data_IF_135350574731
#
_entry.id   IF_135350574731
#
_cell.length_a   1.000
_cell.length_b   1.000
_cell.length_c   1.000
_cell.angle_alpha   90.00
_cell.angle_beta   90.00
_cell.angle_gamma   90.00
#
_symmetry.space_group_name_H-M   'P 1'
#
loop_
_entity.id
_entity.type
_entity.pdbx_description
1 polymer ?
#
# COMPACT_ATOMS: atom_id res chain seq x y z
N UNK A 1 19.50 31.24 -9.21
CA UNK A 1 19.43 29.68 -8.44
C UNK A 1 18.30 28.79 -8.58
N UNK A 2 18.89 27.55 -8.94
CA UNK A 2 17.82 26.39 -9.03
C UNK A 2 17.92 25.52 -8.37
N UNK A 3 16.25 26.10 -7.91
CA UNK A 3 15.16 25.30 -6.78
C UNK A 3 15.46 23.80 -7.44
N UNK A 4 16.38 23.10 -6.80
CA UNK A 4 15.85 21.33 -7.14
C UNK A 4 15.02 21.69 -6.63
N UNK A 5 13.48 21.09 -6.67
CA UNK A 5 12.68 20.85 -6.17
C UNK A 5 12.35 19.27 -5.79
N UNK A 6 12.99 18.62 -4.94
CA UNK A 6 12.51 17.10 -4.32
C UNK A 6 11.40 16.55 -4.60
N UNK A 7 11.71 15.65 -5.14
CA UNK A 7 10.00 14.64 -5.15
C UNK A 7 10.06 13.37 -5.07
N UNK A 8 8.94 12.55 -4.36
CA UNK A 8 9.13 11.22 -4.19
C UNK A 8 7.73 10.25 -4.61
N UNK A 9 7.60 9.71 -5.70
CA UNK A 9 6.45 9.40 -6.41
C UNK A 9 6.95 7.78 -6.24
N UNK A 10 6.85 7.54 -5.15
CA UNK A 10 6.43 5.94 -4.62
C UNK A 10 6.50 5.40 -3.48
N UNK A 11 4.95 6.44 -2.69
CA UNK A 11 5.08 5.84 -1.57
C UNK A 11 3.80 5.06 -1.31
N UNK A 12 3.70 4.29 -0.28
CA UNK A 12 2.79 4.13 0.02
C UNK A 12 2.28 4.21 1.67
N UNK A 13 0.73 4.13 1.54
CA UNK A 13 -0.26 4.22 2.90
C UNK A 13 -0.99 3.07 3.67
N UNK A 14 -1.82 3.58 4.18
CA UNK A 14 -2.22 2.65 5.25
C UNK A 14 -3.78 1.84 4.03
N UNK A 15 -3.78 2.39 3.04
CA UNK A 15 -4.77 1.69 2.07
C UNK A 15 -4.16 0.44 1.31
N UNK A 16 -2.49 0.37 1.72
CA UNK A 16 -2.17 -0.73 1.03
C UNK A 16 -1.47 -1.33 2.33
N UNK A 17 0.22 -1.05 2.17
CA UNK A 17 0.87 -1.97 3.10
C UNK A 17 1.66 -1.19 3.75
N UNK A 18 1.65 0.63 3.75
CA UNK A 18 2.08 1.41 4.10
C UNK A 18 2.05 1.53 5.43
N UNK A 19 2.42 2.42 6.45
CA UNK A 19 2.10 2.53 7.95
C UNK A 19 1.62 3.72 8.42
N UNK A 20 1.63 4.70 7.71
CA UNK A 20 0.98 6.16 7.64
C UNK A 20 -0.30 6.45 6.67
N UNK A 21 -1.10 7.15 7.58
CA UNK A 21 -2.24 7.53 6.47
C UNK A 21 -1.70 8.40 5.73
N UNK A 22 -2.56 8.84 4.37
CA UNK A 22 -2.75 9.56 3.43
C UNK A 22 -2.20 10.85 3.82
N UNK A 23 -3.04 11.83 4.86
CA UNK A 23 -2.90 12.88 5.16
C UNK A 23 -1.17 12.94 5.78
N UNK A 24 -1.07 11.95 6.85
CA UNK A 24 0.24 11.90 7.64
C UNK A 24 1.43 11.77 6.69
N UNK A 25 1.17 11.19 5.82
CA UNK A 25 2.94 11.23 4.60
C UNK A 25 2.71 12.46 3.94
N UNK A 26 1.32 13.32 3.76
CA UNK A 26 1.69 14.62 3.29
C UNK A 26 2.70 15.64 4.35
N UNK A 27 1.85 15.65 5.43
CA UNK A 27 2.53 16.10 6.71
C UNK A 27 4.02 15.65 6.58
N UNK A 28 4.44 14.65 6.46
CA UNK A 28 5.62 14.39 6.63
C UNK A 28 6.62 14.43 4.94
N UNK A 29 5.89 14.94 4.33
CA UNK A 29 6.31 15.11 2.96
C UNK A 29 6.51 17.20 2.96
N UNK A 30 5.84 18.07 3.73
CA UNK A 30 6.11 19.10 3.92
C UNK A 30 7.08 19.24 4.78
N UNK A 31 7.00 18.64 6.27
CA UNK A 31 8.01 18.77 7.22
C UNK A 31 9.82 18.29 6.19
N UNK A 32 9.68 17.48 5.36
CA UNK A 32 11.03 17.09 4.51
C UNK A 32 11.39 18.16 3.32
N UNK A 33 10.03 18.84 3.40
CA UNK A 33 10.61 19.74 1.92
C UNK A 33 10.07 19.38 1.00
N UNK A 34 9.85 18.19 0.42
CA UNK A 34 9.29 18.05 -0.75
C UNK A 34 8.42 18.98 -1.46
N UNK A 35 8.59 18.67 -2.65
CA UNK A 35 7.46 20.21 -3.56
C UNK A 35 6.32 18.78 -4.18
N UNK A 36 6.56 18.10 -4.37
CA UNK A 36 5.68 16.70 -4.74
C UNK A 36 5.58 15.56 -3.98
N UNK A 37 4.52 14.39 -4.23
CA UNK A 37 4.34 13.54 -3.71
C UNK A 37 3.65 12.73 -4.94
N UNK A 38 3.57 11.40 -4.92
CA UNK A 38 2.65 10.10 -4.89
C UNK A 38 2.19 9.42 -4.08
N UNK A 39 1.42 9.28 -4.01
CA UNK A 39 0.35 7.73 -3.24
C UNK A 39 0.16 6.41 -4.27
N UNK A 40 1.14 5.71 -4.12
CA UNK A 40 1.39 4.46 -5.10
C UNK A 40 0.66 3.13 -4.70
N UNK A 41 -0.42 3.55 -3.66
CA UNK A 41 -0.63 1.93 -3.14
C UNK A 41 -0.96 0.97 -4.23
N UNK A 42 -0.65 -0.28 -3.31
CA UNK A 42 -0.72 -1.95 -4.54
C UNK A 42 -2.51 -2.00 -4.36
N UNK A 43 -2.65 -1.61 -5.86
CA UNK A 43 -3.73 -2.08 -6.40
C UNK A 43 -5.33 -1.46 -5.76
N UNK A 44 -4.87 0.03 -5.56
CA UNK A 44 -5.70 0.93 -5.01
C UNK A 44 -5.17 2.52 -4.98
N UNK A 45 -6.63 3.06 -5.46
CA UNK A 45 -6.20 4.70 -5.58
C UNK A 45 -6.78 5.47 -4.82
N UNK A 46 -7.87 4.60 -3.40
CA UNK A 46 -8.66 5.62 -2.49
C UNK A 46 -7.58 6.56 -1.42
N UNK A 47 -6.69 6.15 -1.51
CA UNK A 47 -6.10 7.19 -0.44
C UNK A 47 -5.38 8.73 -1.95
N UNK A 48 -5.84 8.58 -2.40
CA UNK A 48 -5.12 9.74 -3.59
C UNK A 48 -6.65 10.91 -2.92
N UNK A 49 -7.52 10.86 -2.89
CA UNK A 49 -8.24 12.17 -2.60
C UNK A 49 -7.93 12.47 -0.94
N UNK A 50 -8.29 11.88 -0.12
CA UNK A 50 -7.42 12.43 0.77
C UNK A 50 -5.91 12.79 1.20
N UNK A 51 -5.16 12.58 0.42
CA UNK A 51 -3.76 12.96 0.34
C UNK A 51 -3.80 14.48 -0.10
N UNK A 52 -4.56 13.92 -1.42
CA UNK A 52 -4.71 15.96 -2.51
C UNK A 52 -5.81 16.74 -1.68
N UNK A 53 -6.68 16.26 -0.82
CA UNK A 53 -7.15 17.78 0.09
C UNK A 53 -5.65 18.09 0.96
N UNK A 54 -5.01 17.37 1.43
CA UNK A 54 -4.23 17.60 2.56
C UNK A 54 -2.85 18.38 1.88
N UNK A 55 -2.75 17.98 0.66
CA UNK A 55 -1.58 18.71 0.33
C UNK A 55 -2.15 20.30 -0.69
N UNK A 56 -3.05 20.51 -0.58
CA UNK A 56 -3.61 21.80 -0.73
C UNK A 56 -3.54 22.44 -0.07
N UNK A 57 -3.89 22.30 1.91
CA UNK A 57 -3.69 22.74 2.56
C UNK A 57 -1.99 23.50 2.97
N UNK A 58 -1.27 22.24 2.86
CA UNK A 58 0.41 22.43 2.80
C UNK A 58 1.08 23.47 1.84
N UNK A 59 0.44 23.26 0.74
CA UNK A 59 1.11 23.40 -0.72
C UNK A 59 2.08 22.64 -0.71
N UNK A 60 1.60 21.15 -0.76
CA UNK A 60 2.65 20.09 -1.54
C UNK A 60 1.54 19.76 -2.74
N UNK A 61 1.95 19.36 -4.04
CA UNK A 61 1.59 18.85 -5.26
C UNK A 61 1.17 18.13 -5.18
N UNK A 62 0.18 17.15 -5.16
CA UNK A 62 0.10 15.39 -5.38
C UNK A 62 -0.71 14.70 -6.15
N UNK A 63 0.21 14.15 -6.59
CA UNK A 63 -0.03 13.48 -8.07
C UNK A 63 -0.90 12.23 -7.67
N UNK A 64 -1.76 11.86 -8.52
CA UNK A 64 -2.56 10.50 -8.83
C UNK A 64 -1.67 9.30 -8.97
N UNK A 65 -1.31 8.12 -7.96
CA UNK A 65 -0.73 7.15 -8.14
C UNK A 65 -1.00 6.25 -7.78
N UNK A 66 -0.72 5.11 -8.55
CA UNK A 66 -0.85 3.56 -7.91
C UNK A 66 0.15 2.70 -8.08
N UNK A 67 0.38 1.66 -7.42
CA UNK A 67 1.38 0.04 -7.80
C UNK A 67 0.43 -0.72 -8.19
N UNK A 68 0.68 -1.15 -9.35
CA UNK A 68 -0.67 -2.35 -10.38
C UNK A 68 0.26 -3.34 -10.18
N UNK A 69 -0.13 -4.54 -9.08
CA UNK A 69 0.02 -5.89 -9.58
C UNK A 69 0.27 -6.50 -10.72
N UNK A 70 1.25 -7.38 -11.51
CA UNK A 70 1.21 -7.71 -12.09
C UNK A 70 1.40 -8.86 -12.58
N UNK A 71 2.13 -9.67 -13.80
CA UNK A 71 2.60 -11.31 -14.13
C UNK A 71 3.20 -11.45 -15.75
N UNK A 72 4.07 -10.94 -15.66
CA UNK A 72 5.08 -11.84 -16.79
C UNK A 72 5.21 -12.64 -17.13
N UNK A 73 4.78 -13.83 -17.82
CA UNK A 73 5.06 -15.27 -17.72
C UNK A 73 5.30 -15.62 -16.34
N UNK A 74 6.28 -16.27 -16.03
CA UNK A 74 6.80 -16.80 -14.58
C UNK A 74 7.36 -15.58 -13.38
N UNK A 75 7.13 -14.32 -13.92
CA UNK A 75 7.64 -12.76 -13.60
C UNK A 75 6.46 -12.09 -12.81
N UNK A 76 6.71 -12.03 -11.17
CA UNK A 76 5.84 -10.84 -10.95
C UNK A 76 6.45 -9.55 -10.94
N UNK A 77 5.67 -8.96 -11.23
CA UNK A 77 6.14 -7.07 -11.74
C UNK A 77 5.21 -6.23 -11.22
N UNK A 78 5.28 -4.72 -10.65
CA UNK A 78 4.81 -4.06 -9.72
C UNK A 78 5.10 -2.78 -11.40
N UNK A 79 3.77 -2.28 -11.63
CA UNK A 79 3.62 -1.56 -12.76
C UNK A 79 2.81 0.26 -12.12
N UNK A 80 4.28 0.88 -12.13
CA UNK A 80 3.30 2.37 -11.68
C UNK A 80 2.68 3.37 -12.57
N UNK A 81 1.71 3.85 -12.38
CA UNK A 81 0.73 4.46 -13.28
C UNK A 81 0.52 5.94 -12.13
N UNK A 82 0.49 6.47 -12.79
CA UNK A 82 0.67 8.38 -12.67
C UNK A 82 -0.71 9.23 -13.36
N UNK A 83 -1.19 10.20 -12.82
CA UNK A 83 -1.68 11.43 -13.63
C UNK A 83 -2.82 10.98 -13.92
N UNK A 84 -3.63 10.48 -13.49
CA UNK A 84 -4.94 9.24 -14.20
C UNK A 84 -6.36 10.01 -13.26
N UNK A 85 -7.70 9.71 -13.37
CA UNK A 85 -8.39 10.24 -12.43
C UNK A 85 -8.87 8.59 -11.78
N UNK A 86 -8.36 8.95 -10.36
CA UNK A 86 -8.23 8.20 -9.07
C UNK A 86 -9.77 7.72 -8.69
N UNK A 87 -10.75 8.71 -9.25
CA UNK A 87 -12.38 8.39 -8.87
C UNK A 87 -12.60 7.70 -10.56
N UNK A 88 -12.00 7.07 -11.01
CA UNK A 88 -12.84 6.71 -12.19
C UNK A 88 -12.84 5.10 -12.24
N UNK A 89 -14.97 5.28 -12.12
CA UNK A 89 -15.31 4.30 -11.67
C UNK A 89 -14.89 2.75 -12.51
N UNK A 90 -14.79 2.17 -13.66
CA UNK A 90 -14.12 1.67 -13.92
C UNK A 90 -13.02 1.17 -13.91
N UNK A 91 -12.15 2.18 -13.99
CA UNK A 91 -10.74 1.69 -13.60
C UNK A 91 -10.72 0.79 -12.15
N UNK A 92 -11.69 1.35 -11.18
CA UNK A 92 -11.98 0.88 -9.70
C UNK A 92 -11.79 -0.44 -9.85
N UNK A 93 -13.00 -0.50 -10.75
CA UNK A 93 -13.95 -1.69 -10.70
C UNK A 93 -13.41 -2.90 -11.10
N UNK A 94 -12.10 -2.95 -12.43
CA UNK A 94 -11.22 -3.68 -12.51
C UNK A 94 -9.71 -3.80 -11.64
N UNK A 95 -9.63 -2.82 -10.48
CA UNK A 95 -8.42 -3.30 -9.64
C UNK A 95 -9.29 -4.28 -8.77
N UNK A 96 -10.33 -4.55 -8.32
CA UNK A 96 -11.17 -5.11 -7.36
C UNK A 96 -10.91 -6.62 -7.90
N UNK A 97 -10.82 -7.24 -9.24
CA UNK A 97 -9.87 -7.93 -9.53
C UNK A 97 -8.81 -8.71 -9.36
N UNK A 98 -7.66 -7.15 -8.99
CA UNK A 98 -6.80 -7.92 -8.30
C UNK A 98 -6.94 -7.91 -6.91
N UNK A 99 -7.76 -6.72 -6.13
CA UNK A 99 -7.43 -7.31 -4.89
C UNK A 99 -8.40 -8.61 -4.09
N UNK A 100 -9.49 -9.25 -5.15
CA UNK A 100 -9.78 -10.34 -4.38
C UNK A 100 -9.16 -11.19 -4.71
N UNK A 101 -8.10 -10.88 -5.61
CA UNK A 101 -6.97 -12.55 -6.21
C UNK A 101 -6.02 -12.48 -4.73
N UNK A 102 -5.76 -11.04 -4.25
CA UNK A 102 -5.05 -11.27 -3.07
C UNK A 102 -5.66 -11.55 -1.93
N UNK A 103 -7.07 -11.04 -1.62
CA UNK A 103 -7.89 -11.61 -0.17
C UNK A 103 -7.51 -13.46 -0.90
N UNK A 104 -7.77 -13.53 -1.35
CA UNK A 104 -7.76 -15.42 -1.29
C UNK A 104 -6.37 -15.91 -1.22
N UNK A 105 -5.26 -15.03 -1.86
CA UNK A 105 -4.11 -15.93 -1.69
C UNK A 105 -3.80 -15.69 -0.09
N UNK A 106 -4.05 -14.37 0.52
CA UNK A 106 -3.54 -14.15 1.76
C UNK A 106 -4.58 -14.92 3.09
N UNK A 107 -5.79 -15.54 2.50
CA UNK A 107 -6.35 -16.46 3.28
C UNK A 107 -5.57 -18.04 2.92
N UNK A 108 -4.84 -18.44 2.04
CA UNK A 108 -4.28 -19.48 1.51
C UNK A 108 -3.10 -19.88 2.46
N UNK A 109 -2.42 -18.52 2.84
CA UNK A 109 -1.25 -18.04 3.43
C UNK A 109 -1.52 -18.71 4.51
N UNK A 110 -2.56 -18.15 5.50
CA UNK A 110 -3.09 -18.23 6.96
C UNK A 110 -3.45 -19.31 6.72
N UNK A 111 -3.85 -20.00 6.31
CA UNK A 111 -4.31 -21.48 6.21
C UNK A 111 -2.95 -22.61 6.38
N UNK A 112 -1.84 -22.16 5.14
CA UNK A 112 -0.57 -23.36 5.36
C UNK A 112 0.04 -22.78 6.65
N UNK A 113 0.46 -21.72 7.18
CA UNK A 113 0.67 -21.28 8.80
C UNK A 113 0.04 -21.95 9.70
N UNK A 114 -1.18 -22.03 9.55
CA UNK A 114 -2.37 -22.70 10.26
C UNK A 114 -1.33 -24.40 10.24
N UNK A 115 -1.49 -24.98 9.20
CA UNK A 115 -1.33 -26.51 8.94
C UNK A 115 0.44 -26.62 9.74
N UNK A 116 1.18 -25.68 9.38
CA UNK A 116 2.75 -25.78 10.32
C UNK A 116 2.30 -25.28 11.72
N UNK A 117 1.48 -25.31 12.00
CA UNK A 117 0.81 -25.31 14.13
C UNK A 117 1.22 -23.77 14.20
N UNK A 118 1.39 -22.96 13.36
CA UNK A 118 1.65 -21.33 14.08
C UNK A 118 -0.08 -20.90 14.51
N UNK A 119 -0.29 -20.61 15.50
CA UNK A 119 -1.39 -19.88 15.65
C UNK A 119 -1.47 -18.62 15.47
N UNK A 120 -1.92 -18.27 13.68
CA UNK A 120 -2.39 -17.39 13.36
C UNK A 120 -4.10 -17.24 13.05
N UNK A 121 -4.69 -16.96 12.76
CA UNK A 121 -6.04 -16.64 11.90
C UNK A 121 -6.15 -15.61 11.29
N UNK A 122 -7.38 -15.32 9.63
CA UNK A 122 -7.11 -14.86 9.28
C UNK A 122 -7.86 -13.11 9.47
N UNK A 123 -8.46 -13.35 10.90
CA UNK A 123 -9.11 -12.06 11.32
C UNK A 123 -7.78 -11.30 12.19
N UNK A 124 -6.64 -12.01 12.77
CA UNK A 124 -5.72 -11.53 13.06
C UNK A 124 -4.90 -10.31 11.95
N UNK A 125 -4.86 -11.14 10.43
CA UNK A 125 -4.52 -10.11 9.99
C UNK A 125 -5.00 -9.01 9.11
N UNK A 126 -6.51 -9.34 9.42
CA UNK A 126 -7.47 -8.43 9.06
C UNK A 126 -7.30 -6.82 10.12
N UNK A 127 -6.46 -7.27 11.54
CA UNK A 127 -6.14 -5.75 12.31
C UNK A 127 -4.93 -5.19 12.14
N UNK A 128 -4.49 -5.59 10.79
CA UNK A 128 -3.20 -4.56 10.57
C UNK A 128 -3.41 -3.82 8.85
N UNK A 129 -4.78 -4.07 8.75
CA UNK A 129 -5.60 -2.76 7.44
C UNK A 129 -6.57 -2.24 7.65
N UNK A 130 -6.28 -0.70 7.83
CA UNK A 130 -7.58 -0.25 8.17
C UNK A 130 -8.41 -0.35 7.41
N UNK A 131 -8.41 -0.11 5.63
CA UNK A 131 -8.99 0.08 4.93
C UNK A 131 -8.99 -0.74 3.59
N UNK A 132 -8.46 -2.36 4.36
CA UNK A 132 -9.16 -3.50 4.34
C UNK A 132 -8.11 -4.17 2.98
N UNK A 133 -7.17 -3.79 2.20
CA UNK A 133 -5.81 -4.52 1.44
C UNK A 133 -4.51 -4.72 2.71
N UNK A 134 -5.10 -6.08 2.44
CA UNK A 134 -3.83 -6.77 3.38
C UNK A 134 -2.86 -7.34 2.23
N UNK A 135 -1.58 -7.72 2.58
CA UNK A 135 -0.57 -8.65 1.81
C UNK A 135 0.61 -8.94 2.95
N UNK A 136 1.82 -9.63 2.31
CA UNK A 136 2.88 -10.39 2.49
C UNK A 136 3.63 -9.41 3.92
N UNK A 137 3.49 -8.58 3.65
CA UNK A 137 4.03 -7.17 4.57
C UNK A 137 3.16 -7.39 5.84
N UNK A 138 1.72 -7.66 5.73
CA UNK A 138 1.42 -7.76 6.91
C UNK A 138 1.33 -8.99 7.67
N UNK A 139 0.82 -9.88 6.90
CA UNK A 139 1.24 -11.38 7.31
C UNK A 139 2.49 -11.51 8.04
N UNK A 140 3.53 -10.56 7.47
CA UNK A 140 5.21 -10.95 8.09
C UNK A 140 4.92 -9.94 9.58
N UNK A 141 3.87 -8.75 9.27
CA UNK A 141 4.45 -7.61 10.72
C UNK A 141 3.49 -8.32 12.08
N UNK A 142 2.45 -9.81 11.13
CA UNK A 142 1.17 -10.39 12.45
C UNK A 142 2.33 -11.47 12.63
N UNK A 143 3.23 -12.27 11.92
CA UNK A 143 4.42 -13.30 12.50
C UNK A 143 5.59 -12.83 13.49
N UNK A 144 5.73 -11.63 13.30
CA UNK A 144 6.72 -10.97 14.41
C UNK A 144 5.83 -10.42 15.54
N UNK A 145 4.90 -9.91 15.90
CA UNK A 145 4.18 -9.32 16.74
C UNK A 145 3.88 -11.30 17.48
N UNK A 146 3.43 -12.30 16.81
CA UNK A 146 2.97 -13.39 17.32
C UNK A 146 4.36 -14.15 17.40
N UNK A 147 5.37 -13.47 17.64
CA UNK A 147 6.86 -13.83 18.13
C UNK A 147 7.39 -15.01 17.62
N UNK A 148 6.80 -15.43 16.43
CA UNK A 148 7.28 -16.41 15.74
C UNK A 148 8.72 -16.56 14.27
N UNK A 149 8.87 -14.99 14.45
CA UNK A 149 10.29 -14.25 14.09
C UNK A 149 10.51 -13.14 14.15
N UNK A 150 11.66 -12.74 13.92
CA UNK A 150 12.35 -11.66 14.97
C UNK A 150 12.02 -10.15 14.42
N UNK A 151 12.21 -10.74 12.71
CA UNK A 151 11.86 -9.47 11.67
C UNK A 151 10.93 -9.62 11.08
N UNK A 152 10.56 -8.62 9.95
CA UNK A 152 9.59 -8.59 8.93
C UNK A 152 10.68 -9.17 7.78
N UNK A 153 12.14 -9.14 7.78
CA UNK A 153 12.72 -9.60 6.36
C UNK A 153 12.98 -11.28 6.60
N UNK A 154 13.24 -11.89 8.07
CA UNK A 154 12.94 -13.27 8.22
C UNK A 154 11.40 -14.22 8.16
N UNK A 155 10.27 -13.20 7.91
CA UNK A 155 9.42 -13.59 8.15
C UNK A 155 8.95 -13.76 6.02
N UNK A 156 9.83 -13.19 5.20
CA UNK A 156 9.25 -13.56 3.57
C UNK A 156 10.10 -15.09 3.06
#
# INVERSE_FOLDING_TARGET
MALSSVIDLHIHSTFSDGMLRPAELVDLADSLGLAAIAITDHDTAAGTAEATKRGKDKGIEVISGIEISSWHHDTSMHILGYCFNSMDSKFNSRLRLLQDGREIRNARIIENLKKLGIKVDIGDLLQYSEYGQTGRPHIARLLVDKSVTSTVDLAF
#
